data_IF_555433329171
#
_entry.id   IF_555433329171
#
_cell.length_a   1.000
_cell.length_b   1.000
_cell.length_c   1.000
_cell.angle_alpha   90.00
_cell.angle_beta   90.00
_cell.angle_gamma   90.00
#
_symmetry.space_group_name_H-M   'P 1'
#
loop_
_entity.id
_entity.type
_entity.pdbx_description
1 polymer ?
#
# COMPACT_ATOMS: atom_id res chain seq x y z
N UNK A 1 5.51 3.38 13.85
CA UNK A 1 5.19 4.22 12.73
C UNK A 1 3.89 4.37 12.96
N UNK A 2 3.52 5.60 13.07
CA UNK A 2 2.11 6.29 12.93
C UNK A 2 1.57 6.71 11.59
N UNK A 3 1.62 5.80 10.93
CA UNK A 3 1.01 6.49 9.08
C UNK A 3 0.07 6.28 8.68
N UNK A 4 -0.81 7.61 8.48
CA UNK A 4 -1.72 7.39 7.69
C UNK A 4 -1.56 8.00 6.70
N UNK A 5 -2.81 6.62 6.03
CA UNK A 5 -3.12 6.54 4.21
C UNK A 5 -4.02 6.86 3.95
N UNK A 6 -3.54 7.02 2.51
CA UNK A 6 -5.18 7.90 1.92
C UNK A 6 -4.73 7.41 0.61
N UNK A 7 -6.24 7.35 -0.22
CA UNK A 7 -6.29 7.27 -1.80
C UNK A 7 -6.09 8.27 -2.04
N UNK A 8 -5.54 7.97 -3.34
CA UNK A 8 -4.94 8.99 -4.18
C UNK A 8 -5.99 9.81 -4.87
N UNK A 9 -7.58 9.75 -4.73
CA UNK A 9 -8.40 10.62 -5.26
C UNK A 9 -9.54 10.45 -4.02
N UNK A 10 -9.52 10.38 -3.25
CA UNK A 10 -10.11 10.50 -1.89
C UNK A 10 -9.47 11.31 -0.69
N UNK A 11 -9.89 12.22 -0.08
CA UNK A 11 -9.23 13.08 1.33
C UNK A 11 -9.55 12.01 2.84
N UNK A 12 -10.10 11.21 2.68
CA UNK A 12 -10.62 10.69 3.74
C UNK A 12 -9.37 8.96 4.16
N UNK A 13 -8.73 9.59 5.64
CA UNK A 13 -7.62 8.43 5.79
C UNK A 13 -8.31 7.34 5.56
N UNK A 14 -7.44 5.79 5.47
CA UNK A 14 -7.54 4.83 5.01
C UNK A 14 -8.44 4.64 6.68
N UNK A 15 -8.96 3.40 6.92
CA UNK A 15 -9.11 2.80 8.58
C UNK A 15 -7.51 1.68 8.56
N UNK A 16 -7.44 1.79 9.86
CA UNK A 16 -5.99 0.94 10.18
C UNK A 16 -6.16 -0.48 9.78
N UNK A 17 -4.82 -0.99 9.45
CA UNK A 17 -5.21 -2.16 9.54
C UNK A 17 -6.40 -2.67 8.03
N UNK A 18 -5.99 -2.62 6.95
CA UNK A 18 -7.14 -3.47 5.97
C UNK A 18 -5.79 -3.59 4.86
N UNK A 19 -6.40 -4.81 4.44
CA UNK A 19 -5.55 -6.06 3.52
C UNK A 19 -3.80 -5.96 3.02
N UNK A 20 -3.67 -5.47 4.51
CA UNK A 20 -1.80 -5.68 4.97
C UNK A 20 -1.44 -7.10 4.66
N UNK A 21 -0.39 -7.75 4.17
CA UNK A 21 0.40 -8.42 3.95
C UNK A 21 0.99 -8.39 5.67
N UNK A 22 1.05 -9.90 6.24
CA UNK A 22 1.54 -9.97 7.73
C UNK A 22 2.82 -9.26 7.56
N UNK A 23 2.91 -8.70 9.00
CA UNK A 23 4.02 -7.46 8.74
C UNK A 23 4.38 -6.55 8.22
N UNK A 24 3.41 -6.03 7.38
CA UNK A 24 3.05 -4.55 6.62
C UNK A 24 2.24 -4.11 7.06
N UNK A 25 2.46 -2.49 7.28
CA UNK A 25 3.70 -1.73 6.70
C UNK A 25 4.58 -1.90 7.25
N UNK A 26 6.12 -2.09 7.18
CA UNK A 26 6.91 -1.83 7.95
C UNK A 26 8.54 -0.70 7.65
N UNK A 27 8.23 -0.14 6.40
CA UNK A 27 9.59 0.37 5.76
C UNK A 27 10.79 -0.47 6.09
N UNK A 28 10.57 -1.44 5.21
CA UNK A 28 12.06 -2.45 5.59
C UNK A 28 13.09 -1.62 5.04
N UNK A 29 13.90 -1.57 6.53
CA UNK A 29 15.59 -1.04 5.90
C UNK A 29 15.69 0.60 5.75
N UNK A 30 14.38 1.33 6.79
CA UNK A 30 14.16 2.92 6.44
C UNK A 30 14.36 3.41 4.39
N UNK A 31 13.83 2.63 3.68
CA UNK A 31 13.61 2.52 2.35
C UNK A 31 12.23 4.01 2.07
N UNK A 32 11.83 4.47 2.98
CA UNK A 32 10.73 5.60 2.91
C UNK A 32 9.78 4.32 1.99
N UNK A 33 9.41 3.51 2.50
CA UNK A 33 8.14 3.15 1.53
C UNK A 33 6.75 3.26 2.09
N UNK A 34 6.68 5.03 1.03
CA UNK A 34 5.52 6.16 1.39
C UNK A 34 4.27 4.82 0.61
N UNK A 35 4.61 4.46 -0.61
CA UNK A 35 3.52 3.99 -1.21
C UNK A 35 2.66 1.97 -1.45
N UNK A 36 1.60 1.78 -1.53
CA UNK A 36 1.57 1.03 -1.77
C UNK A 36 1.46 -0.01 -2.70
N UNK A 37 1.75 -0.97 -2.86
CA UNK A 37 1.77 -2.08 -4.07
C UNK A 37 0.68 -3.27 -3.21
N UNK A 38 -0.13 -3.96 -4.41
CA UNK A 38 -0.79 -5.28 -4.40
C UNK A 38 0.33 -6.70 -4.87
N UNK A 39 0.91 -7.54 -4.00
CA UNK A 39 1.87 -8.79 -4.08
C UNK A 39 0.82 -9.26 -4.51
N UNK A 40 0.67 -10.49 -5.41
CA UNK A 40 0.02 -11.25 -5.57
C UNK A 40 0.26 -13.13 -5.31
N UNK A 41 2.07 -12.71 -4.66
CA UNK A 41 2.87 -13.70 -4.20
C UNK A 41 2.61 -14.42 -2.72
N UNK A 42 1.60 -13.43 -2.57
CA UNK A 42 0.60 -13.31 -0.82
C UNK A 42 -0.68 -13.84 -0.86
N UNK A 43 -1.43 -13.41 0.43
CA UNK A 43 -2.80 -13.93 0.84
C UNK A 43 -3.31 -13.24 -0.35
N UNK A 44 -4.76 -13.54 -0.85
CA UNK A 44 -5.66 -13.21 -2.09
C UNK A 44 -6.29 -11.99 -1.02
N UNK A 45 -6.75 -11.51 0.26
CA UNK A 45 -7.28 -10.79 0.56
C UNK A 45 -5.61 -9.65 1.25
N UNK A 46 -5.03 -10.32 1.83
CA UNK A 46 -3.86 -9.69 2.66
C UNK A 46 -2.48 -9.62 2.13
N UNK A 47 -2.72 -9.18 1.03
CA UNK A 47 -1.53 -9.01 0.06
C UNK A 47 -0.96 -7.49 -0.41
N UNK A 48 -1.10 -5.98 0.65
CA UNK A 48 -1.13 -4.84 0.71
C UNK A 48 0.69 -4.80 1.44
N UNK A 49 1.39 -4.05 0.34
CA UNK A 49 2.82 -3.87 0.54
C UNK A 49 3.09 -2.45 0.83
N UNK A 50 3.75 -2.11 1.52
CA UNK A 50 4.34 -0.41 1.52
C UNK A 50 5.59 -0.74 0.77
N UNK A 51 5.83 0.16 -0.40
CA UNK A 51 7.21 0.33 -1.08
C UNK A 51 7.47 1.93 -1.43
N UNK A 52 8.51 1.58 -1.81
CA UNK A 52 9.10 3.25 -2.53
C UNK A 52 8.55 3.26 -3.39
N UNK A 53 7.86 4.94 -3.34
CA UNK A 53 7.46 5.06 -4.52
C UNK A 53 7.90 5.29 -5.71
N UNK A 54 9.27 5.50 -5.51
CA UNK A 54 10.24 5.53 -7.24
C UNK A 54 10.36 4.09 -7.52
N UNK A 55 9.94 3.26 -7.25
CA UNK A 55 10.24 1.53 -7.77
C UNK A 55 9.17 1.83 -8.80
N UNK A 56 10.15 1.20 -10.07
CA UNK A 56 9.05 1.03 -11.27
C UNK A 56 8.66 -0.48 -11.31
N UNK A 57 7.12 -0.44 -10.69
CA UNK A 57 6.20 -1.09 -10.36
C UNK A 57 5.20 -0.68 -11.90
N UNK A 58 4.12 -2.30 -12.09
CA UNK A 58 3.12 -2.08 -12.97
C UNK A 58 2.40 -0.98 -11.92
N UNK A 59 1.07 -0.50 -12.54
CA UNK A 59 -0.23 0.14 -11.86
C UNK A 59 -1.13 -0.61 -12.36
N UNK A 60 -2.16 -0.31 -11.41
CA UNK A 60 -3.65 0.01 -11.72
C UNK A 60 -4.57 1.35 -11.63
N UNK A 61 -5.11 1.49 -12.84
CA UNK A 61 -5.85 2.68 -13.07
C UNK A 61 -7.54 1.97 -12.56
N UNK A 62 -8.58 3.04 -12.10
CA UNK A 62 -9.72 3.24 -11.75
C UNK A 62 -9.85 4.21 -12.99
N UNK A 63 -10.79 3.95 -13.15
CA UNK A 63 -12.25 4.79 -14.04
C UNK A 63 -13.96 4.91 -13.94
N UNK A 64 -14.13 6.15 -13.72
CA UNK A 64 -15.27 6.19 -13.36
C UNK A 64 -16.68 5.54 -14.63
N UNK A 65 -17.33 4.62 -14.32
CA UNK A 65 -18.18 3.90 -14.96
C UNK A 65 -19.19 5.40 -16.28
#
# INVERSE_FOLDING_TARGET
MNLVWFWILETSALQPGVFWYSGEPNNFKHRNEDCVVINHYYDYENNWNDAACENLNFWLCEKDM
#
